data_IF_344010756354
#
_entry.id   IF_344010756354
#
_cell.length_a   1.000
_cell.length_b   1.000
_cell.length_c   1.000
_cell.angle_alpha   90.00
_cell.angle_beta   90.00
_cell.angle_gamma   90.00
#
_symmetry.space_group_name_H-M   'P 1'
#
loop_
_entity.id
_entity.type
_entity.pdbx_description
1 polymer ?
#
# COMPACT_ATOMS: atom_id res chain seq x y z
N UNK A 1 72.15 -17.05 -35.51
CA UNK A 1 71.62 -18.43 -35.16
C UNK A 1 71.15 -17.76 -33.42
N UNK A 2 69.96 -18.36 -33.40
CA UNK A 2 69.09 -18.47 -32.04
C UNK A 2 69.09 -17.38 -30.68
N UNK A 3 67.50 -17.16 -31.54
CA UNK A 3 66.34 -16.35 -30.66
C UNK A 3 66.24 -17.05 -29.32
N UNK A 4 66.51 -16.60 -28.13
CA UNK A 4 65.90 -17.36 -26.85
C UNK A 4 64.42 -17.19 -26.85
N UNK A 5 63.90 -18.06 -26.90
CA UNK A 5 62.53 -18.11 -26.66
C UNK A 5 62.25 -17.83 -24.99
N UNK A 6 61.93 -16.26 -24.15
CA UNK A 6 61.59 -16.24 -22.86
C UNK A 6 60.41 -17.09 -22.97
N UNK A 7 60.68 -18.54 -22.26
CA UNK A 7 58.91 -18.91 -21.55
C UNK A 7 58.80 -18.34 -20.75
N UNK A 8 57.43 -17.43 -20.84
CA UNK A 8 56.54 -17.28 -19.52
C UNK A 8 55.96 -17.93 -18.73
N UNK A 9 56.33 -18.44 -17.75
CA UNK A 9 55.86 -19.37 -17.24
C UNK A 9 54.65 -18.30 -16.17
N UNK A 10 53.31 -18.72 -16.81
CA UNK A 10 52.05 -18.32 -16.22
C UNK A 10 52.28 -18.89 -14.57
N UNK A 11 52.57 -17.98 -13.92
CA UNK A 11 52.42 -17.95 -12.12
C UNK A 11 51.12 -18.04 -12.05
N UNK A 12 50.56 -18.99 -11.61
CA UNK A 12 49.27 -19.17 -11.15
C UNK A 12 49.32 -18.60 -9.73
N UNK A 13 48.89 -17.36 -9.76
CA UNK A 13 48.48 -16.51 -8.68
C UNK A 13 47.18 -16.65 -8.19
N UNK A 14 46.94 -17.43 -7.29
CA UNK A 14 45.80 -18.07 -6.62
C UNK A 14 45.77 -17.35 -5.21
N UNK A 15 44.73 -16.27 -5.04
CA UNK A 15 44.59 -15.50 -4.31
C UNK A 15 43.26 -15.96 -3.24
N UNK A 16 43.47 -16.16 -2.11
CA UNK A 16 42.42 -15.92 -1.03
C UNK A 16 41.62 -14.74 -1.07
N UNK A 17 40.17 -14.62 -1.40
CA UNK A 17 39.61 -13.17 -1.13
C UNK A 17 38.71 -13.14 0.02
N UNK A 18 39.13 -12.67 1.29
CA UNK A 18 38.30 -12.64 2.43
C UNK A 18 37.51 -11.01 2.15
N UNK A 19 36.70 -11.17 1.31
CA UNK A 19 35.79 -10.48 1.20
C UNK A 19 34.70 -9.47 2.45
N UNK A 20 35.29 -8.60 2.61
CA UNK A 20 34.40 -7.54 3.76
C UNK A 20 33.45 -6.50 3.29
N UNK A 21 32.44 -7.08 2.69
CA UNK A 21 31.45 -6.67 1.91
C UNK A 21 30.05 -5.95 2.84
N UNK A 22 30.48 -4.78 3.07
CA UNK A 22 29.50 -4.06 3.86
C UNK A 22 28.00 -4.05 3.29
N UNK A 23 27.26 -4.76 3.23
CA UNK A 23 26.19 -4.66 2.43
C UNK A 23 24.79 -3.69 3.55
N UNK A 24 25.24 -2.52 3.26
CA UNK A 24 24.20 -1.46 3.83
C UNK A 24 22.67 -1.60 3.31
N UNK A 25 21.80 -2.69 3.79
CA UNK A 25 20.67 -2.18 4.12
C UNK A 25 20.19 -0.91 4.04
N UNK A 26 19.76 -0.26 3.23
CA UNK A 26 19.37 1.84 3.53
C UNK A 26 18.73 1.66 4.96
N UNK A 27 19.24 1.13 6.21
CA UNK A 27 18.67 1.21 7.32
C UNK A 27 18.86 2.70 7.81
N UNK A 28 18.01 3.86 7.37
CA UNK A 28 17.56 5.08 7.99
C UNK A 28 16.82 4.76 8.82
N UNK A 29 16.47 4.43 9.77
CA UNK A 29 16.35 3.69 10.91
C UNK A 29 17.50 3.73 12.32
N UNK A 30 17.23 4.15 12.77
CA UNK A 30 17.84 4.64 14.08
C UNK A 30 17.57 3.03 14.96
N UNK A 31 18.47 2.36 15.86
CA UNK A 31 17.99 1.65 16.65
C UNK A 31 17.09 2.65 17.89
N UNK A 32 16.00 3.10 17.65
CA UNK A 32 15.79 3.79 19.30
C UNK A 32 14.11 3.37 19.17
N UNK A 33 14.01 3.09 20.00
CA UNK A 33 12.20 2.79 20.21
C UNK A 33 11.18 2.24 19.67
N UNK A 34 10.65 1.02 19.20
CA UNK A 34 9.64 1.15 18.16
C UNK A 34 8.89 1.80 18.47
N UNK A 35 8.45 3.16 18.71
CA UNK A 35 7.40 4.02 18.43
C UNK A 35 6.30 3.27 17.73
N UNK A 36 5.47 2.60 18.24
CA UNK A 36 4.05 1.78 17.02
C UNK A 36 3.30 3.09 16.80
N UNK A 37 3.66 3.57 16.04
CA UNK A 37 3.13 5.45 15.48
C UNK A 37 2.10 4.57 14.75
N UNK A 38 0.76 4.46 15.29
CA UNK A 38 -0.52 3.81 14.59
C UNK A 38 -0.96 4.38 13.35
N UNK A 39 -0.73 3.15 12.17
CA UNK A 39 -1.23 3.92 11.36
C UNK A 39 -2.20 4.80 11.03
N UNK A 40 -2.34 6.14 10.57
CA UNK A 40 -3.81 6.58 10.73
C UNK A 40 -4.59 6.49 9.34
N UNK A 41 -5.84 6.09 9.51
CA UNK A 41 -6.62 5.37 8.36
C UNK A 41 -6.94 6.83 7.22
N UNK A 42 -6.16 6.07 5.99
CA UNK A 42 -6.45 7.48 4.95
C UNK A 42 -8.04 7.24 4.60
N UNK A 43 -8.65 7.75 3.74
CA UNK A 43 -9.88 7.55 3.60
C UNK A 43 -9.98 7.90 2.02
N UNK A 44 -9.64 6.82 0.94
CA UNK A 44 -9.89 7.31 -0.55
C UNK A 44 -10.86 7.27 -1.41
N UNK A 45 -10.96 8.12 -2.51
CA UNK A 45 -12.10 7.92 -3.03
C UNK A 45 -12.43 6.78 -3.88
N UNK A 46 -13.17 5.54 -3.86
CA UNK A 46 -13.22 4.62 -4.20
C UNK A 46 -15.22 4.43 -5.55
N UNK A 47 -14.56 4.17 -6.76
CA UNK A 47 -16.12 3.71 -7.06
C UNK A 47 -16.60 2.65 -6.87
N UNK A 48 -17.71 2.71 -7.46
CA UNK A 48 -18.41 1.53 -6.96
C UNK A 48 -18.36 0.16 -7.54
N UNK A 49 -17.73 0.45 -9.11
CA UNK A 49 -17.07 -0.44 -9.69
C UNK A 49 -16.31 -1.42 -9.50
N UNK A 50 -15.15 -0.47 -8.37
CA UNK A 50 -13.80 -0.92 -7.79
C UNK A 50 -13.98 -1.37 -6.07
N UNK A 51 -15.55 -1.43 -6.10
CA UNK A 51 -16.00 -2.06 -4.75
C UNK A 51 -16.15 -3.01 -4.37
N UNK A 52 -15.42 -4.37 -3.24
CA UNK A 52 -15.25 -5.46 -3.36
C UNK A 52 -16.24 -6.14 -1.94
N UNK A 53 -16.73 -6.99 -1.62
CA UNK A 53 -17.13 -7.75 -0.54
C UNK A 53 -15.96 -7.85 0.48
N UNK A 54 -16.21 -7.51 2.23
CA UNK A 54 -15.05 -6.88 2.74
C UNK A 54 -14.48 -5.68 2.92
N UNK A 55 -14.60 -4.81 1.90
CA UNK A 55 -14.11 -3.54 1.61
C UNK A 55 -14.61 -2.60 2.92
N UNK A 56 -13.81 -2.14 3.54
CA UNK A 56 -14.59 -1.34 4.85
C UNK A 56 -14.62 0.92 4.18
N UNK A 57 -15.70 1.36 4.19
CA UNK A 57 -15.84 2.28 3.67
C UNK A 57 -16.32 2.90 4.44
N UNK A 58 -16.61 4.66 4.23
CA UNK A 58 -17.61 5.61 4.26
C UNK A 58 -18.67 5.95 3.13
N UNK A 59 -19.43 6.32 3.49
CA UNK A 59 -20.67 6.95 2.49
C UNK A 59 -21.04 7.89 2.65
N UNK A 60 -20.84 9.32 2.05
CA UNK A 60 -20.85 10.92 2.18
C UNK A 60 -21.67 11.51 0.47
N UNK A 61 -22.74 12.08 1.76
CA UNK A 61 -23.28 13.31 0.61
C UNK A 61 -22.74 14.79 0.73
N UNK A 62 -22.17 15.25 -0.36
CA UNK A 62 -21.77 16.54 -0.15
C UNK A 62 -23.31 17.32 -0.73
N UNK A 63 -23.53 18.43 -0.30
CA UNK A 63 -24.51 19.49 -0.49
C UNK A 63 -24.07 20.43 -1.40
N UNK A 64 -25.29 21.22 -1.86
CA UNK A 64 -25.00 22.05 -2.54
C UNK A 64 -24.20 23.15 -2.59
N UNK A 65 -24.35 23.56 -1.02
CA UNK A 65 -23.37 24.59 -0.15
C UNK A 65 -21.66 24.07 0.06
N UNK A 66 -21.45 22.71 -0.60
CA UNK A 66 -20.36 22.77 0.15
C UNK A 66 -20.23 21.57 0.88
N UNK A 67 -21.04 21.66 1.88
CA UNK A 67 -20.92 20.94 3.20
C UNK A 67 -21.15 18.85 2.96
N UNK A 68 -19.74 18.70 3.44
CA UNK A 68 -19.95 17.00 3.25
C UNK A 68 -20.29 16.36 4.23
N UNK A 69 -21.05 15.36 4.60
CA UNK A 69 -21.58 14.69 5.79
C UNK A 69 -21.50 13.06 5.33
N UNK A 70 -20.97 12.22 6.45
CA UNK A 70 -20.81 10.69 6.95
C UNK A 70 -22.06 10.12 7.42
N UNK A 71 -22.60 9.00 6.42
CA UNK A 71 -23.16 8.29 6.97
C UNK A 71 -23.08 7.61 8.30
N UNK A 72 -23.74 7.90 9.43
CA UNK A 72 -23.57 7.35 10.89
C UNK A 72 -24.07 5.65 10.95
N UNK A 73 -23.37 4.89 11.22
CA UNK A 73 -23.52 3.43 11.68
C UNK A 73 -24.59 3.08 12.87
N UNK A 74 -24.85 4.31 13.70
CA UNK A 74 -25.87 4.11 14.82
C UNK A 74 -26.98 4.57 14.75
N UNK A 75 -27.91 4.33 16.37
CA UNK A 75 -28.86 4.93 15.94
C UNK A 75 -30.27 3.72 15.71
N UNK A 76 -29.83 2.71 15.08
CA UNK A 76 -30.42 0.77 15.23
C UNK A 76 -31.91 1.18 14.84
N UNK A 77 -32.64 0.97 15.13
CA UNK A 77 -34.12 0.25 14.26
C UNK A 77 -35.07 1.71 15.18
N UNK A 78 -34.87 2.36 15.32
CA UNK A 78 -35.68 3.54 16.01
C UNK A 78 -35.05 4.96 15.66
N UNK A 79 -34.44 5.25 15.23
CA UNK A 79 -34.02 6.26 14.83
C UNK A 79 -33.18 6.25 13.44
N UNK A 80 -33.19 7.26 12.52
CA UNK A 80 -32.37 7.43 11.34
C UNK A 80 -31.11 8.03 11.47
N UNK A 81 -29.71 7.55 10.97
CA UNK A 81 -28.52 7.73 10.64
C UNK A 81 -28.22 9.41 10.85
N UNK A 82 -27.53 9.46 11.96
CA UNK A 82 -27.34 10.92 11.82
C UNK A 82 -25.89 11.48 10.51
N UNK A 83 -26.57 12.45 10.04
CA UNK A 83 -25.30 13.33 8.85
C UNK A 83 -24.65 13.77 9.82
N UNK A 84 -22.99 12.83 10.18
CA UNK A 84 -22.06 13.36 10.67
C UNK A 84 -21.23 14.77 9.83
N UNK A 85 -20.93 15.51 9.90
CA UNK A 85 -20.34 16.40 9.22
C UNK A 85 -18.53 16.06 9.45
N UNK A 86 -17.84 15.84 8.01
CA UNK A 86 -16.86 15.80 8.23
C UNK A 86 -16.31 16.26 6.68
N UNK A 87 -14.64 16.21 6.03
CA UNK A 87 -14.38 17.55 5.64
C UNK A 87 -13.38 16.38 4.07
N UNK A 88 -13.76 17.01 3.08
CA UNK A 88 -12.50 16.93 2.10
C UNK A 88 -11.27 17.38 1.84
N UNK A 89 -10.11 17.22 2.25
CA UNK A 89 -8.64 17.86 1.75
C UNK A 89 -8.11 17.25 0.75
N UNK A 90 -7.41 17.84 0.06
CA UNK A 90 -6.44 17.51 -1.06
C UNK A 90 -6.68 15.98 -1.88
N UNK A 91 -8.20 15.99 -1.70
CA UNK A 91 -8.80 14.36 -2.42
C UNK A 91 -8.88 13.76 -1.41
N UNK A 92 -8.56 13.55 -0.04
CA UNK A 92 -8.81 12.84 1.09
C UNK A 92 -10.23 12.98 1.80
N UNK A 93 -10.80 12.25 2.50
CA UNK A 93 -11.73 12.44 3.63
C UNK A 93 -10.97 12.66 4.68
N UNK A 94 -11.42 13.78 5.47
CA UNK A 94 -11.34 13.66 6.24
C UNK A 94 -11.64 14.07 7.99
N UNK A 95 -11.67 13.94 9.45
CA UNK A 95 -12.86 14.58 10.20
C UNK A 95 -11.68 14.04 11.71
N UNK A 96 -12.68 13.93 12.74
CA UNK A 96 -12.28 13.74 14.19
C UNK A 96 -12.49 11.71 13.99
N UNK A 97 -10.98 11.39 14.64
CA UNK A 97 -11.25 9.42 14.90
C UNK A 97 -12.27 9.36 15.37
N UNK A 98 -13.31 9.97 16.03
CA UNK A 98 -14.73 9.53 16.64
C UNK A 98 -15.73 9.90 15.73
N UNK A 99 -15.56 10.94 15.12
CA UNK A 99 -16.92 11.18 14.36
C UNK A 99 -16.54 10.34 12.74
N UNK A 100 -15.01 9.73 12.32
CA UNK A 100 -15.02 8.63 10.99
C UNK A 100 -15.24 7.32 11.82
N UNK A 101 -15.07 6.75 12.80
CA UNK A 101 -15.52 5.57 13.65
C UNK A 101 -16.93 5.95 12.75
N UNK A 102 -17.95 6.22 13.98
CA UNK A 102 -19.06 6.33 13.45
C UNK A 102 -20.07 6.35 12.08
N UNK A 103 -18.98 6.26 11.21
CA UNK A 103 -19.39 6.49 9.80
C UNK A 103 -18.92 4.98 8.96
N UNK A 104 -18.23 4.40 9.32
CA UNK A 104 -17.72 3.05 8.83
C UNK A 104 -18.67 1.85 8.78
N UNK A 105 -18.82 1.17 7.54
CA UNK A 105 -19.20 0.22 6.74
C UNK A 105 -18.42 -0.79 6.78
N UNK A 106 -19.02 -2.06 6.05
CA UNK A 106 -18.61 -3.02 5.70
C UNK A 106 -18.99 -3.35 4.45
N UNK A 107 -18.71 -3.42 3.27
CA UNK A 107 -19.48 -3.51 2.11
C UNK A 107 -19.29 -5.31 1.54
N UNK A 108 -20.45 -5.66 1.23
CA UNK A 108 -21.11 -6.69 1.13
C UNK A 108 -21.99 -6.97 -0.37
N UNK A 109 -21.25 -7.88 -1.47
CA UNK A 109 -21.84 -7.50 -3.09
C UNK A 109 -22.81 -8.67 -2.76
N UNK A 110 -24.20 -8.33 -3.84
CA UNK A 110 -24.81 -9.67 -4.10
C UNK A 110 -25.36 -9.20 -5.59
N UNK A 111 -24.74 -9.74 -6.61
CA UNK A 111 -24.73 -9.47 -7.95
C UNK A 111 -24.35 -7.68 -8.16
N UNK A 112 -25.16 -7.23 -8.84
CA UNK A 112 -24.70 -5.38 -9.09
C UNK A 112 -25.12 -4.73 -7.51
N UNK A 113 -25.69 -5.38 -6.42
CA UNK A 113 -26.01 -4.57 -5.47
C UNK A 113 -25.48 -4.87 -4.41
N UNK A 114 -25.04 -3.68 -3.47
CA UNK A 114 -24.46 -3.00 -2.45
C UNK A 114 -25.20 -3.96 -1.12
N UNK A 115 -24.76 -3.91 -0.14
CA UNK A 115 -25.66 -4.58 1.08
C UNK A 115 -23.94 -3.58 2.28
N UNK A 116 -24.45 -2.79 3.20
CA UNK A 116 -23.82 -2.17 4.03
C UNK A 116 -24.28 -2.42 5.33
N UNK A 117 -23.07 -3.31 5.68
CA UNK A 117 -22.74 -4.32 6.81
C UNK A 117 -22.26 -4.16 7.98
N UNK A 118 -22.64 -4.37 9.32
CA UNK A 118 -21.96 -4.54 10.84
C UNK A 118 -21.87 -5.94 11.11
N UNK A 119 -22.01 -6.76 10.21
CA UNK A 119 -22.16 -8.01 10.91
C UNK A 119 -23.43 -8.48 11.05
N UNK A 120 -24.12 -8.34 12.30
CA UNK A 120 -25.59 -9.24 12.99
C UNK A 120 -26.65 -7.53 12.17
N UNK A 121 -26.14 -6.53 11.78
CA UNK A 121 -27.05 -5.59 11.35
C UNK A 121 -26.26 -4.60 10.24
N UNK A 122 -27.04 -4.60 9.28
CA UNK A 122 -27.15 -3.43 8.06
C UNK A 122 -27.99 -2.40 8.02
N UNK A 123 -27.31 -1.42 7.01
CA UNK A 123 -28.06 -0.02 7.04
C UNK A 123 -29.61 -0.79 5.65
N UNK A 124 -30.34 -0.07 6.08
CA UNK A 124 -31.72 -0.43 5.30
C UNK A 124 -32.64 0.77 5.06
N UNK A 125 -33.88 0.76 4.39
CA UNK A 125 -34.94 1.26 4.10
C UNK A 125 -36.11 1.14 4.66
N UNK A 126 -37.35 1.82 4.70
CA UNK A 126 -38.49 1.34 5.33
C UNK A 126 -39.54 1.72 4.14
N UNK A 127 -40.55 0.83 4.28
CA UNK A 127 -41.69 1.53 3.23
C UNK A 127 -42.33 3.01 4.12
N UNK A 128 -42.34 3.09 5.19
CA UNK A 128 -43.12 4.21 5.93
C UNK A 128 -41.73 5.26 5.99
N UNK A 129 -42.85 6.77 6.65
CA UNK A 129 -42.17 7.60 6.97
C UNK A 129 -40.38 8.22 6.72
N UNK A 130 -40.20 8.02 5.46
CA UNK A 130 -39.19 8.25 4.67
C UNK A 130 -37.90 7.68 5.47
N UNK A 131 -38.08 6.09 5.80
CA UNK A 131 -36.65 5.88 7.38
C UNK A 131 -36.31 5.11 6.60
N UNK A 132 -34.55 5.44 7.05
CA UNK A 132 -33.50 5.05 6.81
C UNK A 132 -32.97 4.24 7.96
N UNK A 133 -32.51 3.30 8.52
CA UNK A 133 -32.17 2.55 9.78
C UNK A 133 -31.13 1.50 9.39
N UNK A 134 -30.21 1.17 10.99
CA UNK A 134 -29.47 -0.01 11.12
C UNK A 134 -30.07 -0.95 12.01
N UNK A 135 -30.33 -2.08 11.28
CA UNK A 135 -30.93 -3.44 11.49
C UNK A 135 -30.59 -4.59 10.70
N UNK A 136 -32.18 -5.42 11.14
CA UNK A 136 -31.43 -6.68 10.81
C UNK A 136 -32.91 -6.73 9.86
N UNK A 137 -33.42 -5.70 8.69
CA UNK A 137 -34.37 -6.05 7.86
C UNK A 137 -34.00 -5.76 6.58
N UNK A 138 -34.95 -7.31 5.78
CA UNK A 138 -34.60 -7.81 4.37
C UNK A 138 -34.50 -6.51 3.72
N UNK A 139 -35.00 -4.99 3.90
CA UNK A 139 -34.71 -3.97 2.72
C UNK A 139 -33.57 -3.10 2.06
N UNK A 140 -32.13 -4.27 2.27
CA UNK A 140 -30.93 -3.43 3.09
C UNK A 140 -30.07 -3.80 1.67
N UNK A 141 -30.47 -4.08 0.01
CA UNK A 141 -29.82 -4.26 -1.10
C UNK A 141 -30.14 -2.70 -1.54
N UNK A 142 -28.88 -2.02 -1.79
CA UNK A 142 -28.60 -0.70 -2.43
C UNK A 142 -28.06 -0.87 -4.42
N UNK A 143 -28.66 -0.05 -4.87
CA UNK A 143 -27.62 0.22 -6.60
C UNK A 143 -27.47 1.73 -6.63
N UNK A 144 -27.03 2.35 -7.46
CA UNK A 144 -26.67 2.75 -8.32
C UNK A 144 -27.49 3.69 -9.04
N UNK A 145 -28.27 4.67 -8.61
CA UNK A 145 -29.30 5.24 -9.89
C UNK A 145 -29.71 6.46 -9.51
N UNK A 146 -29.43 7.31 -10.88
CA UNK A 146 -29.32 8.77 -11.28
C UNK A 146 -28.06 9.23 -10.41
N UNK A 147 -27.45 8.70 -10.03
CA UNK A 147 -25.83 9.19 -9.40
C UNK A 147 -26.43 9.51 -7.42
N UNK A 148 -27.57 8.39 -7.18
CA UNK A 148 -27.96 8.41 -5.54
C UNK A 148 -27.53 6.84 -5.48
N UNK A 149 -27.31 6.54 -4.10
CA UNK A 149 -27.74 5.20 -3.53
C UNK A 149 -29.16 5.00 -3.46
N UNK A 150 -29.88 4.43 -4.05
CA UNK A 150 -31.00 3.60 -3.95
C UNK A 150 -31.31 2.29 -3.84
N UNK A 151 -32.15 2.57 -2.80
CA UNK A 151 -33.22 1.29 -2.20
C UNK A 151 -33.74 0.35 -2.96
N UNK A 152 -33.46 -0.45 -3.64
CA UNK A 152 -34.31 -1.58 -4.59
C UNK A 152 -35.35 -2.07 -4.02
N UNK A 153 -35.88 -2.54 -2.77
CA UNK A 153 -36.88 -3.49 -2.23
C UNK A 153 -38.04 -2.38 -2.05
N UNK A 154 -37.68 -0.99 -1.83
CA UNK A 154 -38.68 0.23 -1.10
C UNK A 154 -38.84 0.83 -2.51
N UNK A 155 -37.49 0.69 -3.37
CA UNK A 155 -37.86 1.96 -4.17
C UNK A 155 -37.33 3.68 -3.83
N UNK A 156 -36.51 3.33 -3.25
CA UNK A 156 -36.01 4.86 -2.55
C UNK A 156 -34.54 4.98 -2.75
N UNK A 157 -34.52 6.49 -3.08
CA UNK A 157 -33.27 7.22 -3.12
C UNK A 157 -32.66 7.94 -1.86
N UNK A 158 -31.78 7.50 -1.04
CA UNK A 158 -30.90 8.01 0.11
C UNK A 158 -30.42 9.22 -0.32
N UNK A 159 -30.23 10.09 1.03
CA UNK A 159 -29.65 11.15 1.04
C UNK A 159 -30.09 12.22 2.17
N UNK A 160 -29.04 13.47 2.66
CA UNK A 160 -28.97 13.76 3.70
C UNK A 160 -30.19 14.43 3.53
N UNK A 161 -30.78 14.93 4.96
CA UNK A 161 -32.04 15.36 4.85
C UNK A 161 -31.58 17.19 4.98
N UNK A 162 -31.81 17.86 3.53
CA UNK A 162 -31.33 19.44 3.76
C UNK A 162 -32.15 20.19 5.38
N UNK A 163 -33.08 19.72 5.69
CA UNK A 163 -33.48 20.27 6.33
C UNK A 163 -33.34 19.84 7.85
N UNK A 164 -33.10 18.92 8.20
CA UNK A 164 -32.26 18.32 9.70
C UNK A 164 -31.04 17.71 9.83
N UNK A 165 -30.89 16.91 10.41
CA UNK A 165 -28.99 16.64 10.46
C UNK A 165 -28.74 15.42 10.46
N UNK A 166 -29.69 14.44 9.40
CA UNK A 166 -30.41 12.76 9.18
C UNK A 166 -30.26 12.69 7.92
N UNK A 167 -29.99 11.44 7.66
CA UNK A 167 -29.87 10.81 6.72
C UNK A 167 -31.52 10.28 6.58
N UNK A 168 -32.45 10.45 5.43
CA UNK A 168 -33.63 10.10 5.02
C UNK A 168 -33.72 9.24 3.51
N UNK A 169 -34.85 8.20 3.07
CA UNK A 169 -35.21 7.57 2.21
C UNK A 169 -36.30 8.20 1.52
N UNK A 170 -36.51 8.92 -0.16
CA UNK A 170 -37.46 9.24 -0.51
C UNK A 170 -37.65 8.46 -1.87
N UNK A 171 -39.10 8.41 -2.23
CA UNK A 171 -39.42 7.88 -3.70
C UNK A 171 -38.69 8.81 -4.73
N UNK A 172 -38.63 10.14 -4.31
CA UNK A 172 -37.54 10.64 -5.40
C UNK A 172 -37.03 12.10 -5.13
N UNK A 173 -36.08 12.52 -5.66
CA UNK A 173 -35.16 13.69 -5.33
C UNK A 173 -35.26 14.86 -4.91
N UNK A 174 -36.54 14.78 -4.52
CA UNK A 174 -37.47 16.45 -3.82
C UNK A 174 -36.18 17.46 -3.40
N UNK A 175 -36.61 18.64 -2.99
CA UNK A 175 -36.27 19.33 -2.06
C UNK A 175 -35.59 19.06 -1.02
N UNK A 176 -36.05 17.84 -0.38
CA UNK A 176 -35.37 17.34 0.92
C UNK A 176 -33.77 16.98 0.53
N UNK A 177 -33.24 16.08 -0.43
CA UNK A 177 -32.42 15.64 -0.99
C UNK A 177 -32.02 16.00 -2.21
N UNK A 178 -32.33 16.66 -2.87
CA UNK A 178 -32.20 17.10 -4.31
C UNK A 178 -30.29 17.65 -4.13
N UNK A 179 -29.71 17.84 -5.34
CA UNK A 179 -28.12 18.54 -5.71
C UNK A 179 -27.38 18.25 -4.77
N UNK A 180 -27.62 16.71 -4.21
CA UNK A 180 -25.59 16.48 -3.23
C UNK A 180 -24.82 15.71 -4.50
N UNK A 181 -23.77 15.33 -4.14
CA UNK A 181 -23.09 14.44 -4.55
C UNK A 181 -22.30 13.31 -3.55
N UNK A 182 -23.08 12.06 -4.25
CA UNK A 182 -22.49 10.93 -3.16
C UNK A 182 -21.20 10.30 -3.83
N UNK A 183 -20.57 9.58 -2.64
CA UNK A 183 -19.28 9.30 -2.68
C UNK A 183 -18.97 8.32 -2.38
N UNK A 184 -17.87 7.57 -1.91
CA UNK A 184 -17.75 6.25 -1.57
C UNK A 184 -16.24 6.00 -0.82
N UNK A 185 -15.67 6.03 0.28
CA UNK A 185 -14.19 6.60 0.49
C UNK A 185 -13.75 5.18 1.13
N UNK A 186 -12.91 4.69 0.71
CA UNK A 186 -12.38 3.15 0.92
C UNK A 186 -11.23 3.62 2.09
N UNK A 187 -10.94 2.67 3.45
CA UNK A 187 -10.20 2.96 4.03
C UNK A 187 -8.77 1.99 3.61
N UNK A 188 -7.89 2.81 3.55
CA UNK A 188 -6.50 2.70 3.23
C UNK A 188 -5.56 2.93 4.33
N UNK A 189 -4.60 2.49 4.23
CA UNK A 189 -3.49 2.54 5.63
C UNK A 189 -2.78 3.83 5.30
N UNK A 190 -2.36 5.38 5.95
CA UNK A 190 -1.10 5.72 5.48
C UNK A 190 0.10 4.96 5.90
N UNK A 191 1.04 4.14 4.94
CA UNK A 191 1.65 3.42 5.90
C UNK A 191 1.25 2.00 5.41
N UNK A 192 1.77 1.73 3.76
CA UNK A 192 1.55 0.27 4.01
C UNK A 192 2.48 -0.65 4.72
N UNK A 193 2.24 -1.63 5.38
CA UNK A 193 2.59 -2.74 6.28
C UNK A 193 3.88 -2.71 5.89
N UNK A 194 5.19 -1.74 6.08
CA UNK A 194 6.52 -2.28 5.67
C UNK A 194 7.10 -2.96 6.27
N UNK A 195 6.96 -4.30 5.85
CA UNK A 195 8.06 -5.56 5.96
C UNK A 195 9.35 -5.28 5.97
N UNK A 196 9.85 -4.87 7.48
CA UNK A 196 11.45 -4.41 6.96
C UNK A 196 12.51 -5.96 7.02
N UNK A 197 13.40 -5.69 5.94
CA UNK A 197 14.47 -6.78 6.03
C UNK A 197 14.88 -6.99 7.30
N UNK A 198 14.67 -8.53 7.64
CA UNK A 198 15.70 -8.66 8.82
C UNK A 198 17.25 -9.76 8.15
N UNK A 199 17.22 -10.03 6.95
CA UNK A 199 18.43 -10.77 6.68
C UNK A 199 18.88 -10.55 5.26
N UNK A 200 19.96 -10.34 5.07
CA UNK A 200 20.70 -10.02 3.85
C UNK A 200 22.08 -11.20 3.73
N UNK A 201 21.86 -12.50 3.11
CA UNK A 201 22.87 -13.31 2.72
C UNK A 201 23.30 -13.57 1.19
N UNK A 202 24.77 -13.31 1.32
CA UNK A 202 25.49 -13.30 0.06
C UNK A 202 25.82 -15.56 0.04
N UNK A 203 25.68 -15.48 -1.00
CA UNK A 203 25.90 -16.81 -1.91
C UNK A 203 27.43 -17.68 -0.98
N UNK A 204 28.48 -16.49 -1.99
CA UNK A 204 30.19 -17.01 -1.49
C UNK A 204 30.61 -15.37 -0.41
N UNK A 205 30.59 -16.35 0.63
CA UNK A 205 31.87 -15.33 1.54
C UNK A 205 32.86 -14.91 1.51
N UNK A 206 33.61 -15.57 0.44
CA UNK A 206 35.23 -15.53 0.50
C UNK A 206 35.38 -16.63 -0.94
N UNK A 207 36.32 -16.14 -2.06
CA UNK A 207 36.35 -16.63 -2.91
C UNK A 207 37.61 -16.29 -3.56
N UNK A 208 38.64 -17.47 -4.81
CA UNK A 208 39.97 -16.72 -5.25
C UNK A 208 39.61 -15.98 -6.43
N UNK A 209 40.02 -15.14 -6.86
CA UNK A 209 40.06 -14.45 -8.22
C UNK A 209 41.17 -14.41 -8.90
N UNK A 210 41.36 -14.68 -9.93
CA UNK A 210 42.83 -14.55 -11.00
C UNK A 210 42.28 -13.17 -11.67
N UNK A 211 43.39 -11.99 -11.53
CA UNK A 211 43.23 -11.09 -12.20
C UNK A 211 42.73 -10.96 -13.87
N UNK A 212 41.88 -10.38 -14.08
CA UNK A 212 41.40 -10.60 -15.39
C UNK A 212 39.95 -11.52 -15.40
N UNK A 213 39.81 -12.29 -14.29
CA UNK A 213 38.94 -12.97 -14.12
C UNK A 213 37.86 -12.29 -13.31
N UNK A 214 36.28 -13.25 -13.82
CA UNK A 214 35.56 -12.81 -12.99
C UNK A 214 34.44 -13.56 -12.65
N UNK A 215 33.87 -13.84 -11.27
CA UNK A 215 32.64 -14.82 -10.65
C UNK A 215 31.42 -13.83 -9.86
N UNK A 216 30.40 -14.49 -10.95
CA UNK A 216 29.03 -14.15 -10.01
C UNK A 216 28.50 -14.35 -8.77
N UNK A 217 27.91 -13.40 -8.35
CA UNK A 217 27.94 -13.06 -6.59
C UNK A 217 26.25 -13.30 -6.61
N UNK A 218 25.37 -13.69 -5.50
CA UNK A 218 24.01 -13.61 -5.27
C UNK A 218 23.64 -12.89 -4.19
N UNK A 219 22.98 -12.03 -3.99
CA UNK A 219 22.15 -11.96 -2.37
C UNK A 219 21.07 -12.39 -2.45
N UNK A 220 20.57 -12.96 -1.28
CA UNK A 220 19.05 -13.24 -0.64
C UNK A 220 18.96 -12.40 0.36
N UNK A 221 17.47 -11.90 0.12
CA UNK A 221 16.77 -10.75 1.49
C UNK A 221 15.79 -11.74 1.82
N UNK A 222 15.61 -12.00 2.98
CA UNK A 222 14.71 -12.10 3.87
C UNK A 222 14.12 -11.32 4.54
N UNK A 223 12.04 -11.02 4.81
CA UNK A 223 11.80 -12.22 4.54
C UNK A 223 11.17 -11.68 2.87
N UNK A 224 11.04 -12.68 2.07
CA UNK A 224 10.56 -12.37 0.31
C UNK A 224 9.67 -11.10 0.22
N UNK A 225 8.58 -10.98 1.12
CA UNK A 225 7.92 -10.11 1.07
C UNK A 225 8.31 -8.76 1.46
N UNK A 226 9.90 -8.52 1.90
CA UNK A 226 10.46 -7.09 2.55
C UNK A 226 9.37 -6.00 1.54
N UNK A 227 9.51 -5.00 1.86
CA UNK A 227 8.95 -3.95 1.07
C UNK A 227 9.89 -2.95 0.03
N UNK A 228 11.25 -3.31 0.74
CA UNK A 228 12.37 -2.43 -0.03
C UNK A 228 13.81 -3.50 0.29
N UNK A 229 13.80 -3.79 -1.09
CA UNK A 229 14.36 -5.09 -1.09
C UNK A 229 15.78 -4.22 -2.00
N UNK A 230 16.08 -3.12 -2.07
CA UNK A 230 16.89 -2.73 -2.89
C UNK A 230 18.82 -2.84 -1.89
N UNK A 231 19.48 -3.15 -2.62
CA UNK A 231 20.92 -3.42 -2.64
C UNK A 231 21.99 -2.12 -2.85
N UNK A 232 22.74 -1.49 -1.76
CA UNK A 232 24.00 -0.99 -1.68
C UNK A 232 24.87 -1.72 -2.15
N UNK A 233 25.90 -2.18 -3.24
CA UNK A 233 26.95 -3.20 -3.45
C UNK A 233 28.44 -2.30 -3.22
N UNK A 234 29.18 -2.80 -2.20
CA UNK A 234 30.11 -1.87 -2.21
C UNK A 234 31.46 -2.94 -2.05
N UNK A 235 32.85 -2.22 -2.40
CA UNK A 235 34.29 -3.65 -1.93
C UNK A 235 34.98 -2.83 -1.14
N UNK A 236 35.12 -3.62 -0.12
CA UNK A 236 35.94 -3.38 1.17
C UNK A 236 37.55 -3.84 0.88
N UNK A 237 38.35 -3.87 1.84
CA UNK A 237 39.00 -4.29 2.47
C UNK A 237 40.39 -3.58 2.32
N UNK A 238 42.01 -4.09 2.17
CA UNK A 238 43.08 -3.40 2.19
C UNK A 238 43.32 -2.74 1.03
N UNK A 239 42.92 -3.28 -0.09
CA UNK A 239 42.87 -3.26 -1.82
C UNK A 239 41.85 -3.24 -2.11
N UNK A 240 40.92 -2.32 -1.74
CA UNK A 240 39.63 -2.44 -2.16
C UNK A 240 39.46 -1.56 -3.75
N UNK A 241 40.78 -1.39 -4.48
CA UNK A 241 40.95 -1.45 -5.98
C UNK A 241 41.12 -2.37 -7.04
N UNK A 242 41.52 -3.52 -6.00
CA UNK A 242 42.00 -4.84 -6.57
C UNK A 242 40.94 -5.53 -7.10
N UNK A 243 39.73 -5.27 -6.87
CA UNK A 243 38.58 -6.11 -7.49
C UNK A 243 37.18 -4.68 -7.55
N UNK A 244 36.50 -5.10 -8.81
CA UNK A 244 36.05 -3.98 -9.45
C UNK A 244 34.03 -4.88 -9.54
N UNK A 245 32.78 -4.54 -9.20
CA UNK A 245 31.71 -5.21 -9.42
C UNK A 245 30.91 -4.56 -10.59
N UNK A 246 30.27 -5.39 -11.43
CA UNK A 246 29.28 -5.40 -12.76
C UNK A 246 28.16 -5.60 -12.42
N UNK A 247 27.53 -5.17 -12.92
CA UNK A 247 25.62 -5.69 -13.68
C UNK A 247 25.78 -6.36 -14.55
N UNK A 248 27.02 -7.10 -15.09
CA UNK A 248 26.70 -7.85 -16.66
C UNK A 248 27.61 -8.36 -16.70
N UNK A 249 27.44 -9.75 -16.72
CA UNK A 249 28.61 -11.30 -16.62
C UNK A 249 29.83 -10.52 -17.44
N UNK A 250 29.86 -9.93 -18.97
CA UNK A 250 30.91 -9.81 -20.32
C UNK A 250 32.01 -8.44 -18.89
N UNK A 251 31.33 -7.65 -17.97
CA UNK A 251 31.73 -6.91 -16.62
C UNK A 251 32.27 -5.71 -17.68
N UNK A 252 31.10 -5.18 -17.79
CA UNK A 252 31.02 -3.41 -19.01
C UNK A 252 30.41 -2.37 -18.54
N UNK A 253 29.47 -2.72 -17.66
CA UNK A 253 28.89 -1.85 -16.94
C UNK A 253 29.44 -1.97 -15.12
N UNK A 254 29.91 -0.70 -14.77
CA UNK A 254 30.21 -1.20 -12.78
C UNK A 254 29.01 -0.72 -12.17
N UNK A 255 29.42 -1.52 -11.17
CA UNK A 255 27.60 -1.27 -10.15
C UNK A 255 28.28 0.39 -9.63
N UNK A 256 27.02 1.39 -9.80
CA UNK A 256 26.96 2.72 -9.22
C UNK A 256 26.85 2.34 -7.64
N UNK A 257 26.74 4.30 -7.56
CA UNK A 257 26.77 3.90 -5.84
C UNK A 257 25.35 3.82 -5.01
N UNK A 258 24.42 4.28 -5.90
CA UNK A 258 22.98 4.12 -5.37
C UNK A 258 22.95 2.88 -4.91
N UNK A 259 21.60 2.86 -3.67
CA UNK A 259 21.07 1.13 -3.76
C UNK A 259 20.08 1.07 -5.46
N UNK A 260 19.89 -0.14 -5.47
CA UNK A 260 19.41 -1.08 -6.54
C UNK A 260 18.51 -1.71 -6.82
N UNK A 261 17.55 -2.25 -7.10
CA UNK A 261 17.14 -4.10 -6.86
C UNK A 261 17.82 -4.73 -7.71
N UNK A 262 19.22 -4.41 -7.78
CA UNK A 262 20.23 -5.27 -8.09
C UNK A 262 20.73 -6.98 -7.38
N UNK A 263 20.56 -7.79 -7.38
CA UNK A 263 21.24 -8.88 -6.15
C UNK A 263 21.98 -10.14 -7.17
N UNK A 264 21.90 -9.54 -8.52
CA UNK A 264 23.74 -10.76 -8.67
C UNK A 264 24.52 -9.41 -9.18
N UNK A 265 25.90 -9.46 -9.22
CA UNK A 265 27.15 -8.45 -9.66
C UNK A 265 27.93 -9.79 -9.95
N UNK A 266 28.72 -9.10 -10.68
CA UNK A 266 29.76 -10.17 -11.37
C UNK A 266 31.46 -9.76 -10.90
N UNK A 267 31.58 -10.05 -9.70
CA UNK A 267 33.30 -9.15 -9.10
C UNK A 267 34.29 -9.85 -10.24
N UNK A 268 35.05 -8.54 -10.27
CA UNK A 268 36.42 -8.77 -11.22
C UNK A 268 37.65 -8.45 -10.73
N UNK A 269 38.80 -9.56 -11.18
CA UNK A 269 39.98 -9.28 -10.22
C UNK A 269 40.53 -8.10 -11.67
N UNK A 270 40.82 -6.83 -10.57
CA UNK A 270 41.67 -5.80 -12.19
C UNK A 270 43.16 -6.09 -11.51
N UNK A 271 43.43 -5.90 -10.14
CA UNK A 271 44.79 -6.35 -9.99
C UNK A 271 45.38 -7.21 -8.81
N UNK A 272 46.43 -7.95 -8.33
CA UNK A 272 46.65 -8.58 -7.28
C UNK A 272 46.50 -7.67 -5.83
N UNK A 273 45.85 -7.93 -5.53
CA UNK A 273 45.47 -7.64 -3.78
C UNK A 273 44.69 -8.44 -3.11
N UNK A 274 43.96 -7.76 -1.99
CA UNK A 274 43.11 -8.38 -0.76
C UNK A 274 41.88 -7.20 -0.81
N UNK A 275 40.69 -7.94 -1.43
CA UNK A 275 39.55 -6.64 -1.12
C UNK A 275 38.44 -7.80 -0.27
#
# INVERSE_FOLDING_TARGET
MKNKRKKLGRKLLSFLLTLAMVISAFTGMIPGTVVTVRANDVWQEVSVNDMQTGDTIIITNTTSEGNTYGMANDGGTSVAPQAVGLTITDGSLTGSETDLAKCVWTVERDGDGLIFNLGQTWLFCTNSNNGVRVGSNANNQFKIKDDYLYNTATSRYLGVYQNGNDWRCYTSFNNNIKNQTLRFWKRGVSGAETVSVTGVILDESSTALNVGGSKMLTVSISPENATDKKVKWSVGGTDAGAVKLYTDADCTTEVGSDATETLIVYAKGVSAGSA
#
